data_IF_160450554957
#
_entry.id   IF_160450554957
#
_cell.length_a   1.000
_cell.length_b   1.000
_cell.length_c   1.000
_cell.angle_alpha   90.00
_cell.angle_beta   90.00
_cell.angle_gamma   90.00
#
_symmetry.space_group_name_H-M   'P 1'
#
loop_
_entity.id
_entity.type
_entity.pdbx_description
1 polymer ?
#
# COMPACT_ATOMS: atom_id res chain seq x y z
N UNK A 1 -48.65 61.85 5.09
CA UNK A 1 -47.87 61.55 3.65
C UNK A 1 -46.68 62.28 3.41
N UNK A 2 -45.39 62.18 2.62
CA UNK A 2 -45.24 60.98 2.79
C UNK A 2 -43.62 61.04 3.07
N UNK A 3 -42.84 61.33 3.72
CA UNK A 3 -41.56 60.03 3.91
C UNK A 3 -40.57 60.69 3.18
N UNK A 4 -39.18 60.31 4.02
CA UNK A 4 -37.96 60.62 3.72
C UNK A 4 -37.19 59.58 3.38
N UNK A 5 -35.76 59.86 2.67
CA UNK A 5 -34.25 59.14 3.73
C UNK A 5 -34.87 58.16 2.98
N UNK A 6 -33.45 57.56 2.79
CA UNK A 6 -31.95 57.67 2.29
C UNK A 6 -31.06 56.53 1.93
N UNK A 7 -29.80 57.07 1.55
CA UNK A 7 -29.15 56.26 0.73
C UNK A 7 -28.17 55.16 1.73
N UNK A 8 -28.23 54.50 1.25
CA UNK A 8 -27.00 53.15 2.72
C UNK A 8 -26.87 52.26 1.46
N UNK A 9 -25.52 52.19 1.64
CA UNK A 9 -24.19 51.03 1.40
C UNK A 9 -24.14 49.90 2.21
N UNK A 10 -24.34 48.76 0.95
CA UNK A 10 -24.03 47.28 1.60
C UNK A 10 -22.65 46.81 1.73
N UNK A 11 -22.63 46.64 3.01
CA UNK A 11 -21.49 45.84 3.91
C UNK A 11 -21.54 45.58 4.56
N UNK A 12 -21.45 44.24 4.70
CA UNK A 12 -20.91 43.52 6.11
C UNK A 12 -21.30 42.06 5.91
N UNK A 13 -20.92 41.17 5.36
CA UNK A 13 -20.95 39.60 5.47
C UNK A 13 -19.86 39.64 6.23
N UNK A 14 -19.83 38.67 7.46
CA UNK A 14 -19.01 38.22 8.30
C UNK A 14 -19.68 37.00 8.24
N UNK A 15 -18.35 36.33 7.84
CA UNK A 15 -18.48 34.52 6.91
C UNK A 15 -17.37 34.42 8.70
N UNK A 16 -17.98 34.01 9.67
CA UNK A 16 -16.32 33.24 10.95
C UNK A 16 -16.66 31.72 10.47
N UNK A 17 -15.60 31.22 9.44
CA UNK A 17 -15.92 29.92 9.26
C UNK A 17 -14.60 29.50 10.13
N UNK A 18 -14.52 29.29 11.12
CA UNK A 18 -13.28 28.66 11.86
C UNK A 18 -13.79 26.97 12.41
N UNK A 19 -13.92 26.25 11.17
CA UNK A 19 -14.17 24.83 11.68
C UNK A 19 -12.51 24.49 11.94
N UNK A 20 -12.31 24.03 13.47
CA UNK A 20 -11.13 23.03 13.80
C UNK A 20 -11.27 21.78 13.55
N UNK A 21 -10.34 21.51 12.79
CA UNK A 21 -9.98 19.92 12.09
C UNK A 21 -9.21 19.43 13.36
N UNK A 22 -9.72 18.90 14.55
CA UNK A 22 -8.90 18.20 14.92
C UNK A 22 -8.22 16.71 14.28
N UNK A 23 -7.12 17.34 13.94
CA UNK A 23 -6.62 16.15 13.09
C UNK A 23 -6.34 14.86 14.05
N UNK A 24 -6.79 13.51 13.96
CA UNK A 24 -6.79 11.94 14.40
C UNK A 24 -5.27 11.91 13.96
N UNK A 25 -4.25 12.12 14.62
CA UNK A 25 -3.13 11.11 14.03
C UNK A 25 -3.25 9.87 14.72
N UNK A 26 -3.61 9.36 12.88
CA UNK A 26 -3.19 7.97 13.13
C UNK A 26 -2.38 7.57 13.25
N UNK A 27 -1.26 7.25 13.76
CA UNK A 27 0.03 6.31 14.44
C UNK A 27 -0.14 4.96 14.47
N UNK A 28 -0.78 4.55 12.60
CA UNK A 28 -0.12 3.15 12.57
C UNK A 28 0.85 2.73 12.68
N UNK A 29 1.00 1.64 14.02
CA UNK A 29 1.99 1.15 14.31
C UNK A 29 1.95 -0.06 14.04
N UNK A 30 2.51 0.41 12.20
CA UNK A 30 2.53 -1.62 11.87
C UNK A 30 3.63 -2.17 12.82
N UNK A 31 2.54 -2.91 13.80
CA UNK A 31 3.09 -4.19 14.48
C UNK A 31 4.31 -4.86 13.09
N UNK A 32 5.45 -5.22 13.58
CA UNK A 32 6.60 -5.60 12.77
C UNK A 32 6.08 -7.34 13.35
N UNK A 33 4.75 -7.86 13.00
CA UNK A 33 4.84 -9.35 13.17
C UNK A 33 5.38 -10.40 12.66
N UNK A 34 6.53 -11.12 13.91
CA UNK A 34 7.45 -11.95 13.00
C UNK A 34 7.64 -12.04 11.83
N UNK A 35 8.15 -11.67 11.34
CA UNK A 35 8.81 -11.81 9.70
C UNK A 35 9.09 -13.38 9.73
N UNK A 36 8.24 -14.07 8.77
CA UNK A 36 8.21 -14.88 8.34
C UNK A 36 7.15 -16.06 7.56
N UNK A 37 5.59 -14.79 7.99
CA UNK A 37 4.44 -15.20 6.84
C UNK A 37 3.96 -14.60 6.78
N UNK A 38 3.32 -14.12 5.86
CA UNK A 38 1.98 -13.39 5.24
C UNK A 38 0.78 -14.03 4.13
N UNK A 39 -0.38 -13.18 4.42
CA UNK A 39 -1.61 -13.78 3.69
C UNK A 39 -1.68 -13.31 2.00
N UNK A 40 -1.83 -13.82 1.24
CA UNK A 40 -1.71 -13.99 -0.01
C UNK A 40 -3.21 -13.83 -0.84
N UNK A 41 -4.03 -12.96 -1.36
CA UNK A 41 -5.11 -13.04 -1.62
C UNK A 41 -5.69 -13.75 -3.12
N UNK A 42 -6.16 -14.36 -3.86
CA UNK A 42 -6.00 -14.76 -5.48
C UNK A 42 -6.01 -13.80 -6.15
N UNK A 43 -5.08 -13.58 -6.92
CA UNK A 43 -4.60 -12.89 -7.87
C UNK A 43 -3.45 -11.99 -7.26
N UNK A 44 -3.37 -10.67 -7.95
CA UNK A 44 -1.97 -10.00 -7.51
C UNK A 44 -1.83 -9.59 -6.40
N UNK A 45 -0.52 -9.56 -6.29
CA UNK A 45 -0.05 -9.62 -4.92
C UNK A 45 0.82 -8.31 -4.95
N UNK A 46 1.02 -7.26 -4.48
CA UNK A 46 2.35 -6.43 -4.46
C UNK A 46 2.80 -6.23 -3.16
N UNK A 47 3.64 -7.12 -2.78
CA UNK A 47 4.09 -7.01 -1.25
C UNK A 47 5.56 -6.24 -1.39
N UNK A 48 6.10 -6.13 0.05
CA UNK A 48 7.65 -6.00 0.04
C UNK A 48 8.45 -7.57 0.80
N UNK A 49 9.29 -7.61 0.28
CA UNK A 49 9.59 -8.78 0.98
C UNK A 49 10.55 -8.52 2.17
N UNK A 50 10.21 -9.75 2.89
CA UNK A 50 10.49 -9.38 4.64
C UNK A 50 11.54 -10.54 5.12
N UNK A 51 11.36 -11.48 4.18
CA UNK A 51 12.10 -12.75 4.88
C UNK A 51 14.08 -12.59 4.65
N UNK A 52 14.79 -13.48 4.76
CA UNK A 52 16.02 -13.85 4.41
C UNK A 52 16.28 -13.61 3.24
N UNK A 53 17.32 -13.06 2.81
CA UNK A 53 18.16 -13.65 1.39
C UNK A 53 18.16 -14.66 0.80
N UNK A 54 17.60 -15.29 0.09
CA UNK A 54 17.53 -16.87 -0.45
C UNK A 54 16.56 -16.74 -2.01
N UNK A 55 17.17 -18.05 -2.72
CA UNK A 55 16.32 -17.94 -3.88
C UNK A 55 14.94 -18.05 -3.95
N UNK A 56 14.41 -17.96 -5.29
CA UNK A 56 12.76 -18.28 -5.46
C UNK A 56 12.37 -19.07 -5.32
N UNK A 57 13.00 -20.50 -5.32
CA UNK A 57 12.31 -21.83 -5.04
C UNK A 57 12.60 -21.94 -3.86
N UNK A 58 13.55 -21.97 -2.97
CA UNK A 58 13.65 -21.53 -1.35
C UNK A 58 12.09 -20.92 -0.20
N UNK A 59 12.00 -19.54 -1.37
CA UNK A 59 11.43 -18.59 -0.66
C UNK A 59 10.00 -18.93 -1.01
N UNK A 60 9.73 -19.10 -2.38
CA UNK A 60 8.17 -19.50 -2.68
C UNK A 60 7.86 -21.33 -1.94
N UNK A 61 8.73 -22.01 -1.88
CA UNK A 61 8.54 -23.55 -1.01
C UNK A 61 6.96 -24.07 -0.66
N UNK A 62 6.62 -22.72 0.22
CA UNK A 62 5.17 -22.98 0.87
C UNK A 62 4.16 -22.53 0.00
N UNK A 63 4.36 -21.61 -1.18
CA UNK A 63 2.93 -21.81 -2.00
C UNK A 63 2.73 -22.33 -3.15
N UNK A 64 4.29 -23.09 -3.32
CA UNK A 64 4.58 -23.40 -5.08
C UNK A 64 3.01 -24.13 -5.56
N UNK A 65 2.24 -25.16 -4.54
CA UNK A 65 0.84 -25.30 -5.45
C UNK A 65 -0.12 -24.48 -5.95
N UNK A 66 0.42 -23.16 -4.98
CA UNK A 66 -0.55 -22.02 -5.30
C UNK A 66 -0.18 -20.63 -6.09
N UNK A 67 1.39 -20.68 -6.59
CA UNK A 67 2.31 -19.70 -7.31
C UNK A 67 1.69 -20.20 -8.53
N UNK A 68 1.36 -18.90 -9.70
CA UNK A 68 1.26 -18.99 -10.93
C UNK A 68 2.50 -18.62 -11.34
N UNK A 69 2.81 -17.24 -10.94
CA UNK A 69 4.01 -16.34 -11.51
C UNK A 69 4.07 -15.16 -10.33
N UNK A 70 5.64 -15.02 -10.58
CA UNK A 70 5.94 -14.01 -9.89
C UNK A 70 6.80 -13.02 -10.51
N UNK A 71 6.53 -11.54 -10.20
CA UNK A 71 7.76 -10.67 -10.99
C UNK A 71 8.14 -9.85 -9.81
N UNK A 72 9.59 -9.41 -10.00
CA UNK A 72 10.45 -8.40 -9.17
C UNK A 72 10.52 -6.89 -9.54
N UNK A 73 10.09 -5.99 -8.93
CA UNK A 73 10.17 -4.40 -9.95
C UNK A 73 11.89 -4.29 -9.70
N UNK A 74 12.19 -4.16 -11.11
CA UNK A 74 13.43 -3.31 -10.92
C UNK A 74 14.08 -2.08 -10.54
N UNK A 75 15.00 -1.84 -9.41
CA UNK A 75 15.02 -0.92 -8.96
C UNK A 75 15.20 0.57 -9.84
N UNK A 76 15.78 0.20 -10.96
CA UNK A 76 16.91 1.01 -11.75
C UNK A 76 15.48 1.38 -12.80
N UNK A 77 15.09 0.53 -13.52
CA UNK A 77 14.38 0.64 -14.81
C UNK A 77 12.64 1.25 -14.51
N UNK A 78 12.35 0.58 -13.36
CA UNK A 78 11.19 0.94 -12.57
C UNK A 78 10.17 -0.32 -13.57
N UNK A 79 10.59 -1.55 -14.36
CA UNK A 79 9.65 -2.28 -14.75
C UNK A 79 10.07 -3.88 -14.03
N UNK A 80 8.79 -4.79 -14.00
CA UNK A 80 8.61 -6.05 -13.76
C UNK A 80 8.98 -6.31 -14.66
N UNK A 81 10.17 -7.29 -13.73
CA UNK A 81 11.10 -8.87 -14.36
C UNK A 81 10.08 -10.05 -13.69
N UNK A 82 10.27 -10.95 -14.75
CA UNK A 82 9.50 -12.19 -14.36
C UNK A 82 10.91 -12.95 -13.35
N UNK A 83 10.27 -13.10 -12.31
CA UNK A 83 10.97 -13.99 -11.10
C UNK A 83 11.17 -15.67 -12.04
N UNK A 84 12.73 -15.86 -11.84
CA UNK A 84 12.65 -17.67 -11.78
C UNK A 84 13.43 -17.98 -10.74
N UNK A 85 13.68 -19.55 -10.56
CA UNK A 85 13.76 -20.46 -9.65
C UNK A 85 14.84 -19.72 -8.84
N UNK A 86 16.13 -19.19 -10.02
CA UNK A 86 17.14 -18.83 -9.65
C UNK A 86 17.24 -17.31 -9.81
N UNK A 87 16.41 -16.90 -9.23
CA UNK A 87 16.36 -15.27 -8.75
C UNK A 87 16.48 -15.23 -7.34
N UNK A 88 17.52 -14.48 -6.98
CA UNK A 88 17.63 -13.90 -5.58
C UNK A 88 16.74 -13.13 -5.41
N UNK A 89 15.48 -13.46 -4.20
CA UNK A 89 14.84 -12.79 -3.40
C UNK A 89 15.78 -12.13 -2.44
N UNK A 90 15.85 -10.79 -2.50
CA UNK A 90 16.19 -9.66 -1.20
C UNK A 90 15.27 -8.98 -0.68
N UNK A 91 15.78 -8.89 0.70
CA UNK A 91 14.81 -8.47 1.40
C UNK A 91 14.84 -6.83 1.04
N UNK A 92 13.58 -6.44 1.09
CA UNK A 92 13.15 -4.75 1.37
C UNK A 92 13.25 -4.85 -0.53
N UNK A 93 13.01 -5.96 -1.11
CA UNK A 93 12.64 -5.87 -2.73
C UNK A 93 11.19 -5.43 -2.26
N UNK A 94 10.31 -5.21 -3.89
CA UNK A 94 9.30 -5.35 -4.23
C UNK A 94 9.18 -6.57 -5.18
N UNK A 95 8.00 -7.34 -4.90
CA UNK A 95 7.30 -8.34 -5.51
C UNK A 95 6.04 -8.50 -5.83
N UNK A 96 5.50 -8.81 -7.16
CA UNK A 96 4.26 -8.92 -7.36
C UNK A 96 4.03 -10.35 -7.56
N UNK A 97 3.23 -11.20 -6.83
CA UNK A 97 3.18 -12.46 -6.64
C UNK A 97 1.57 -12.92 -7.16
N UNK A 98 1.60 -13.67 -7.88
CA UNK A 98 -0.08 -14.44 -8.19
C UNK A 98 -0.63 -15.46 -8.02
N UNK A 99 -1.34 -15.58 -6.98
CA UNK A 99 -1.54 -17.13 -6.58
C UNK A 99 -2.87 -17.41 -6.97
N UNK A 100 -2.93 -18.88 -7.49
CA UNK A 100 -4.78 -19.10 -8.35
C UNK A 100 -5.66 -18.93 -6.79
N UNK A 101 -5.50 -19.37 -5.17
CA UNK A 101 -6.42 -19.21 -4.61
C UNK A 101 -5.93 -18.21 -3.25
N UNK A 102 -6.59 -18.18 -2.25
CA UNK A 102 -5.77 -17.53 -1.15
C UNK A 102 -4.94 -18.63 -0.35
N UNK A 103 -3.77 -18.10 -0.30
CA UNK A 103 -2.93 -18.94 1.00
C UNK A 103 -2.04 -18.23 2.18
N UNK A 104 -1.44 -18.92 3.22
CA UNK A 104 -0.22 -18.28 3.94
C UNK A 104 1.09 -18.55 2.97
N UNK A 105 1.55 -17.48 2.53
CA UNK A 105 3.15 -17.58 2.44
C UNK A 105 3.82 -17.71 3.76
N UNK A 106 4.83 -18.99 3.99
CA UNK A 106 5.83 -18.86 4.75
C UNK A 106 7.00 -18.53 4.03
N UNK A 107 8.26 -17.62 4.36
CA UNK A 107 9.16 -17.75 4.30
C UNK A 107 10.38 -17.56 4.79
#
# INVERSE_FOLDING_TARGET
>A
MAKRTGWGLPAVVVLSSAALLTGLVFYAVSKVAAAGSMLLYAGANTITYTGKDQYADEAFASIIDYLEIAYRLNPVTQEWEQVTEYTLMVYGEEYSIIVSEDCVWTF
#
